data_IF_905281432200
#
_entry.id   IF_905281432200
#
_cell.length_a   1.000
_cell.length_b   1.000
_cell.length_c   1.000
_cell.angle_alpha   90.00
_cell.angle_beta   90.00
_cell.angle_gamma   90.00
#
_symmetry.space_group_name_H-M   'P 1'
#
loop_
_entity.id
_entity.type
_entity.pdbx_description
1 polymer ?
#
# COMPACT_ATOMS: atom_id res chain seq x y z
N UNK A 1 -35.73 19.32 10.82
CA UNK A 1 -36.15 17.89 10.62
C UNK A 1 -34.73 17.75 9.43
N UNK A 2 -33.68 17.29 9.90
CA UNK A 2 -32.45 16.56 8.75
C UNK A 2 -32.35 14.91 9.16
N UNK A 3 -32.98 13.93 8.13
CA UNK A 3 -33.14 12.51 7.97
C UNK A 3 -32.10 12.34 8.38
N UNK A 4 -31.07 11.53 9.98
CA UNK A 4 -29.88 10.89 9.66
C UNK A 4 -29.85 9.49 8.85
N UNK A 5 -29.24 9.80 7.40
CA UNK A 5 -29.06 8.64 6.66
C UNK A 5 -27.77 8.54 7.53
N UNK A 6 -27.65 7.22 8.37
CA UNK A 6 -26.06 7.02 8.98
C UNK A 6 -25.37 6.03 7.85
N UNK A 7 -24.75 6.76 6.74
CA UNK A 7 -24.06 6.02 5.75
C UNK A 7 -22.53 5.31 6.67
N UNK A 8 -22.93 4.14 7.62
CA UNK A 8 -21.64 3.38 7.78
C UNK A 8 -21.31 2.20 6.92
N UNK A 9 -20.74 2.47 6.17
CA UNK A 9 -20.04 1.64 4.88
C UNK A 9 -19.07 0.60 5.76
N UNK A 10 -18.77 -0.27 6.14
CA UNK A 10 -18.00 -0.97 6.39
C UNK A 10 -17.53 -2.08 5.56
N UNK A 11 -16.17 -1.87 5.32
CA UNK A 11 -15.92 -3.54 4.51
C UNK A 11 -14.71 -3.84 4.95
N UNK A 12 -13.99 -4.98 4.41
CA UNK A 12 -12.71 -5.42 5.29
C UNK A 12 -11.65 -5.60 3.85
N UNK A 13 -10.43 -5.26 4.02
CA UNK A 13 -9.77 -5.25 2.96
C UNK A 13 -8.20 -5.49 3.70
N UNK A 14 -7.10 -5.54 2.83
CA UNK A 14 -6.07 -5.95 3.56
C UNK A 14 -5.50 -4.83 3.63
N UNK A 15 -4.29 -4.70 4.42
CA UNK A 15 -3.65 -3.19 5.13
C UNK A 15 -2.66 -2.37 4.14
N UNK A 16 -2.29 -3.32 3.47
CA UNK A 16 -1.52 -3.01 1.86
C UNK A 16 -1.91 -4.41 0.83
N UNK A 17 -1.78 -3.68 -0.24
CA UNK A 17 -1.71 -4.51 -1.26
C UNK A 17 -0.39 -5.78 -1.21
N UNK A 18 -0.48 -7.26 -0.85
CA UNK A 18 0.39 -7.53 -0.58
C UNK A 18 0.83 -7.81 -2.78
N UNK A 19 2.11 -7.38 -2.47
CA UNK A 19 3.07 -7.71 -3.93
C UNK A 19 3.90 -8.79 -3.47
N UNK A 20 3.07 -10.08 -3.85
CA UNK A 20 3.77 -11.10 -4.07
C UNK A 20 5.29 -11.03 -4.98
N UNK A 21 5.97 -11.39 -3.99
CA UNK A 21 7.52 -11.26 -4.91
C UNK A 21 7.27 -12.65 -5.66
N UNK A 22 7.79 -12.85 -7.07
CA UNK A 22 7.75 -14.09 -7.83
C UNK A 22 8.54 -15.30 -7.15
N UNK A 23 9.14 -15.97 -7.28
CA UNK A 23 10.19 -17.13 -7.10
C UNK A 23 11.28 -16.67 -7.38
N UNK A 24 10.95 -16.16 -8.52
CA UNK A 24 12.85 -15.60 -9.32
C UNK A 24 13.42 -14.32 -8.58
N UNK A 25 12.38 -13.13 -8.06
CA UNK A 25 12.65 -12.24 -7.34
C UNK A 25 13.56 -12.43 -6.57
N UNK A 26 12.65 -13.86 -5.85
CA UNK A 26 13.85 -14.17 -4.83
C UNK A 26 15.37 -14.90 -5.02
N UNK A 27 15.05 -15.88 -5.84
CA UNK A 27 16.22 -16.18 -6.27
C UNK A 27 17.43 -15.40 -7.06
N UNK A 28 16.41 -14.18 -7.26
CA UNK A 28 17.44 -13.02 -7.83
C UNK A 28 18.20 -12.81 -6.94
N UNK A 29 17.74 -12.07 -5.94
CA UNK A 29 18.03 -11.58 -4.71
C UNK A 29 19.14 -12.40 -3.96
N UNK A 30 18.51 -13.42 -3.76
CA UNK A 30 19.72 -14.76 -3.30
C UNK A 30 21.36 -14.64 -3.96
N UNK A 31 21.01 -14.54 -5.02
CA UNK A 31 22.44 -14.75 -5.72
C UNK A 31 22.98 -13.71 -5.99
N UNK A 32 22.35 -12.26 -5.95
CA UNK A 32 23.48 -11.07 -5.58
C UNK A 32 23.83 -11.00 -4.34
N UNK A 33 23.09 -11.32 -3.41
CA UNK A 33 23.55 -11.19 -1.62
C UNK A 33 24.57 -12.45 -1.57
N UNK A 34 24.64 -13.35 -2.38
CA UNK A 34 25.77 -14.45 -2.22
C UNK A 34 27.10 -13.98 -2.95
N UNK A 35 26.96 -13.92 -3.69
CA UNK A 35 27.77 -12.99 -4.78
C UNK A 35 28.71 -11.41 -4.34
N UNK A 36 27.88 -11.00 -3.63
CA UNK A 36 28.57 -9.75 -3.00
C UNK A 36 28.71 -10.19 -1.60
N UNK A 37 28.28 -10.96 -0.59
CA UNK A 37 29.32 -11.53 0.14
C UNK A 37 30.66 -12.26 -0.02
N UNK A 38 30.74 -12.82 -0.85
CA UNK A 38 32.24 -13.93 -1.26
C UNK A 38 33.02 -12.76 -1.91
N UNK A 39 32.65 -11.67 -2.59
CA UNK A 39 33.42 -10.53 -3.15
C UNK A 39 34.18 -9.71 -1.87
N UNK A 40 33.55 -9.81 -1.17
CA UNK A 40 33.60 -9.08 0.02
C UNK A 40 35.26 -10.09 1.01
N UNK A 41 34.47 -11.06 1.10
CA UNK A 41 35.25 -12.42 1.93
C UNK A 41 36.89 -12.17 0.57
N UNK A 42 37.00 -12.19 -0.97
CA UNK A 42 38.14 -12.00 -1.49
C UNK A 42 38.84 -10.33 -1.00
N UNK A 43 38.20 -9.42 -0.73
CA UNK A 43 38.67 -8.19 -0.57
C UNK A 43 39.54 -8.18 0.87
N UNK A 44 39.16 -9.17 1.65
CA UNK A 44 39.82 -9.65 3.03
C UNK A 44 39.25 -9.00 3.93
N UNK A 45 37.64 -8.44 4.06
CA UNK A 45 36.28 -7.85 4.40
C UNK A 45 35.69 -8.58 4.84
N UNK A 46 35.48 -9.73 5.90
CA UNK A 46 34.90 -10.12 6.63
C UNK A 46 33.41 -9.63 7.49
N UNK A 47 33.98 -8.67 7.77
CA UNK A 47 32.61 -7.94 8.47
C UNK A 47 31.60 -7.58 7.95
N UNK A 48 32.10 -7.18 6.54
CA UNK A 48 31.01 -6.19 6.08
C UNK A 48 29.91 -7.52 5.04
N UNK A 49 30.72 -8.90 4.35
CA UNK A 49 30.28 -10.12 4.10
C UNK A 49 29.04 -11.07 5.16
N UNK A 50 29.17 -10.59 6.66
CA UNK A 50 28.46 -11.25 7.72
C UNK A 50 27.27 -9.93 7.69
N UNK A 51 27.70 -8.82 7.18
CA UNK A 51 26.49 -7.63 7.60
C UNK A 51 25.36 -7.96 6.35
N UNK A 52 25.83 -8.19 5.24
CA UNK A 52 24.88 -8.14 4.01
C UNK A 52 24.15 -9.38 4.22
N UNK A 53 24.89 -10.32 4.64
CA UNK A 53 24.02 -11.48 4.66
C UNK A 53 22.78 -11.31 5.79
N UNK A 54 23.25 -10.76 6.87
CA UNK A 54 22.28 -10.91 7.84
C UNK A 54 20.93 -9.77 7.45
N UNK A 55 21.48 -8.50 7.07
CA UNK A 55 20.68 -7.14 6.25
C UNK A 55 19.88 -7.99 5.26
N UNK A 56 20.23 -9.05 5.02
CA UNK A 56 19.47 -9.97 3.31
C UNK A 56 18.65 -11.09 3.98
N UNK A 57 18.65 -11.49 4.97
CA UNK A 57 17.73 -12.25 6.05
C UNK A 57 16.86 -11.54 6.19
N UNK A 58 17.11 -10.60 6.73
CA UNK A 58 16.70 -9.33 7.64
C UNK A 58 15.37 -9.03 6.38
N UNK A 59 15.37 -8.78 5.22
CA UNK A 59 14.99 -8.24 4.00
C UNK A 59 13.94 -9.14 3.50
N UNK A 60 14.60 -10.41 3.73
CA UNK A 60 13.81 -11.97 2.97
C UNK A 60 12.65 -12.13 4.11
N UNK A 61 13.11 -11.82 5.48
CA UNK A 61 12.22 -12.19 6.43
C UNK A 61 10.85 -11.05 6.44
N UNK A 62 11.40 -9.80 6.74
CA UNK A 62 10.25 -8.20 6.43
C UNK A 62 9.56 -9.21 5.19
N UNK A 63 9.78 -9.30 3.78
CA UNK A 63 8.98 -9.77 2.36
C UNK A 63 8.38 -10.57 2.79
N UNK A 64 8.00 -11.75 3.49
CA UNK A 64 7.63 -12.59 3.76
C UNK A 64 6.51 -12.59 4.92
N UNK A 65 6.11 -11.24 5.31
CA UNK A 65 4.97 -10.81 5.90
C UNK A 65 3.75 -10.48 5.17
N UNK A 66 2.95 -11.49 5.30
CA UNK A 66 1.92 -11.01 4.49
C UNK A 66 0.34 -9.76 5.02
N UNK A 67 0.17 -9.12 4.47
CA UNK A 67 -0.44 -7.97 5.44
C UNK A 67 -2.28 -8.53 5.98
N UNK A 68 -1.89 -7.83 7.20
CA UNK A 68 -2.99 -8.29 8.04
C UNK A 68 -4.19 -7.75 7.11
N UNK A 69 -5.48 -8.72 7.51
CA UNK A 69 -6.72 -8.08 7.12
C UNK A 69 -7.36 -7.08 7.94
N UNK A 70 -7.41 -5.86 7.72
CA UNK A 70 -8.33 -4.77 8.84
C UNK A 70 -9.82 -4.51 8.24
N UNK A 71 -10.14 -4.01 9.11
CA UNK A 71 -11.63 -3.47 8.63
C UNK A 71 -12.02 -1.87 8.48
N UNK A 72 -12.14 -1.82 7.23
CA UNK A 72 -12.56 -0.29 7.08
C UNK A 72 -13.73 0.06 7.16
N UNK A 73 -14.20 1.21 7.96
CA UNK A 73 -15.36 2.05 8.24
C UNK A 73 -15.54 3.05 7.52
N UNK A 74 -16.36 4.03 6.57
CA UNK A 74 -17.18 5.11 6.66
C UNK A 74 -17.90 5.75 7.11
N UNK A 75 -17.77 7.05 7.99
CA UNK A 75 -18.69 7.37 8.56
C UNK A 75 -18.62 8.53 8.54
N UNK A 76 -19.69 9.47 9.01
CA UNK A 76 -20.02 11.32 8.97
C UNK A 76 -18.59 11.98 9.67
N UNK A 77 -17.65 11.11 10.56
CA UNK A 77 -17.07 11.59 11.10
C UNK A 77 -15.48 11.70 10.55
N UNK A 78 -15.26 10.50 9.56
CA UNK A 78 -14.04 10.52 8.64
C UNK A 78 -13.90 8.85 8.10
N UNK A 79 -12.89 8.31 7.42
CA UNK A 79 -12.72 7.29 7.22
C UNK A 79 -11.70 6.61 8.54
N UNK A 80 -12.00 5.21 8.87
CA UNK A 80 -11.22 4.29 9.45
C UNK A 80 -11.29 3.50 9.10
N UNK A 81 -9.68 3.20 8.90
CA UNK A 81 -8.45 2.05 8.61
C UNK A 81 -7.96 1.62 9.74
N UNK A 82 -8.57 -0.03 10.31
CA UNK A 82 -8.35 -0.74 11.10
C UNK A 82 -8.54 0.49 12.76
N UNK A 83 -7.23 0.33 13.79
CA UNK A 83 -7.61 1.26 14.56
C UNK A 83 -7.54 2.67 14.34
N UNK A 84 -7.58 3.03 12.98
CA UNK A 84 -6.95 4.77 12.90
C UNK A 84 -7.71 5.62 12.48
N UNK A 85 -8.63 6.59 13.19
CA UNK A 85 -9.71 7.03 12.19
C UNK A 85 -8.69 8.99 11.47
N UNK A 86 -9.09 8.89 10.11
CA UNK A 86 -9.04 9.95 9.42
C UNK A 86 -9.87 10.73 9.81
N UNK A 87 -10.20 11.80 10.05
CA UNK A 87 -11.05 12.82 10.31
C UNK A 87 -11.52 13.86 8.81
N UNK A 88 -12.21 14.04 8.71
CA UNK A 88 -12.41 14.99 7.02
C UNK A 88 -11.88 16.22 7.41
N UNK A 89 -11.80 16.54 8.38
CA UNK A 89 -10.67 18.41 8.46
C UNK A 89 -9.34 17.93 7.94
N UNK A 90 -8.61 16.73 8.44
CA UNK A 90 -7.15 16.03 8.19
C UNK A 90 -6.87 15.26 6.64
N UNK A 91 -8.16 15.22 5.29
CA UNK A 91 -8.37 14.99 4.17
C UNK A 91 -8.24 16.10 3.71
N UNK A 92 -8.01 15.59 2.75
CA UNK A 92 -7.64 17.48 1.30
C UNK A 92 -8.29 16.84 0.27
N UNK A 93 -7.64 15.61 -0.58
CA UNK A 93 -8.62 14.89 -1.99
C UNK A 93 -8.66 13.61 -1.62
N UNK A 94 -9.60 12.87 -2.82
CA UNK A 94 -9.63 11.63 -2.71
C UNK A 94 -9.89 11.64 -3.98
N UNK A 95 -9.11 10.10 -4.65
CA UNK A 95 -9.45 9.53 -5.76
C UNK A 95 -9.70 7.90 -5.86
N UNK A 96 -10.41 7.61 -6.45
CA UNK A 96 -10.55 6.45 -6.85
C UNK A 96 -9.96 5.81 -8.11
N UNK A 97 -9.11 4.69 -7.90
CA UNK A 97 -8.28 3.96 -8.88
C UNK A 97 -8.99 2.88 -8.93
N UNK A 98 -9.57 2.37 -10.05
CA UNK A 98 -10.15 1.13 -10.91
C UNK A 98 -9.37 0.09 -11.03
N UNK A 99 -9.94 -1.02 -9.97
CA UNK A 99 -8.97 -2.60 -10.77
C UNK A 99 -8.77 -2.59 -11.98
N UNK A 100 -7.49 -3.18 -12.32
CA UNK A 100 -7.46 -3.68 -14.01
C UNK A 100 -6.78 -5.37 -13.33
N UNK A 101 -6.93 -5.83 -14.49
CA UNK A 101 -6.29 -7.32 -14.57
C UNK A 101 -5.10 -6.92 -15.39
N UNK A 102 -4.11 -7.20 -15.09
CA UNK A 102 -2.44 -7.57 -16.20
C UNK A 102 -2.51 -8.94 -15.71
N UNK A 103 -1.87 -9.12 -16.97
CA UNK A 103 -1.74 -10.77 -16.95
C UNK A 103 -0.61 -11.52 -15.95
N UNK A 104 -0.48 -10.77 -14.98
CA UNK A 104 0.39 -11.38 -13.60
C UNK A 104 -0.21 -11.03 -12.49
N UNK A 105 -1.03 -10.31 -12.40
CA UNK A 105 -1.49 -9.43 -10.92
C UNK A 105 -3.11 -8.97 -11.08
N UNK A 106 -3.70 -9.73 -10.33
CA UNK A 106 -4.99 -8.82 -9.93
C UNK A 106 -4.66 -7.67 -9.08
N UNK A 107 -5.48 -6.32 -9.52
CA UNK A 107 -5.64 -5.44 -9.00
C UNK A 107 -7.05 -5.23 -8.38
N UNK A 108 -6.93 -5.27 -7.56
CA UNK A 108 -8.12 -4.56 -6.90
C UNK A 108 -8.65 -3.07 -6.55
N UNK A 109 -9.78 -2.63 -7.17
CA UNK A 109 -9.95 -1.08 -6.80
C UNK A 109 -9.49 -0.05 -5.65
N UNK A 110 -9.04 0.68 -5.61
CA UNK A 110 -8.28 1.09 -4.49
C UNK A 110 -8.53 2.78 -4.31
N UNK A 111 -8.67 3.27 -2.84
CA UNK A 111 -9.28 4.42 -2.69
C UNK A 111 -7.99 5.07 -1.95
N UNK A 112 -7.50 6.05 -2.71
CA UNK A 112 -6.27 7.03 -2.89
C UNK A 112 -7.09 8.60 -1.84
N UNK A 113 -6.48 8.16 -0.56
CA UNK A 113 -6.84 10.02 0.06
C UNK A 113 -5.66 10.67 0.26
N UNK A 114 -5.32 11.72 0.04
CA UNK A 114 -4.32 12.56 0.47
C UNK A 114 -4.95 13.35 1.95
N UNK A 115 -3.85 13.32 3.07
CA UNK A 115 -4.26 13.98 4.20
C UNK A 115 -3.39 15.49 3.93
N UNK A 116 -3.85 16.55 4.76
CA UNK A 116 -3.37 17.95 4.26
C UNK A 116 -2.13 17.81 5.96
N UNK A 117 -1.74 16.45 6.46
CA UNK A 117 -0.57 16.55 7.20
C UNK A 117 0.46 15.94 6.50
N UNK A 118 1.86 16.99 6.97
CA UNK A 118 2.78 16.78 6.31
C UNK A 118 3.67 15.33 6.29
N UNK A 119 3.16 14.51 7.34
CA UNK A 119 4.17 13.69 7.70
C UNK A 119 3.37 11.99 6.92
N UNK A 120 2.49 12.46 6.29
CA UNK A 120 1.86 11.45 5.98
C UNK A 120 1.00 11.97 5.15
N UNK A 121 1.44 11.99 3.38
CA UNK A 121 0.55 12.84 2.59
C UNK A 121 -0.61 11.77 1.99
N UNK A 122 -0.09 10.36 1.62
CA UNK A 122 -1.03 9.67 1.21
C UNK A 122 -1.45 8.52 1.75
N UNK A 123 -2.46 7.88 1.97
CA UNK A 123 -3.52 6.84 2.55
C UNK A 123 -3.78 6.00 1.47
N UNK A 124 -3.55 4.80 1.04
CA UNK A 124 -4.03 4.13 -0.11
C UNK A 124 -4.99 2.95 0.92
N UNK A 125 -6.31 2.74 0.64
CA UNK A 125 -7.51 1.92 0.97
C UNK A 125 -8.09 1.30 0.15
N UNK A 126 -7.54 -0.31 0.17
CA UNK A 126 -7.85 -1.35 -1.21
C UNK A 126 -9.84 -1.43 -0.75
N UNK A 127 -10.62 -1.35 -2.03
CA UNK A 127 -11.86 -1.32 -1.83
C UNK A 127 -12.31 -2.55 -2.12
N UNK A 128 -13.23 -3.67 -2.28
CA UNK A 128 -13.77 -4.75 -2.75
C UNK A 128 -14.82 -3.86 -4.01
N UNK A 129 -14.46 -4.31 -4.89
CA UNK A 129 -15.90 -4.15 -6.13
C UNK A 129 -17.33 -3.63 -5.68
N UNK A 130 -17.50 -4.57 -5.25
CA UNK A 130 -18.85 -4.77 -4.53
C UNK A 130 -19.24 -3.05 -3.74
N UNK A 131 -18.60 -2.37 -3.13
CA UNK A 131 -18.48 -1.34 -2.21
C UNK A 131 -17.88 -0.16 -2.63
N UNK A 132 -17.05 -0.27 -3.87
CA UNK A 132 -16.47 0.62 -4.55
C UNK A 132 -17.32 2.01 -4.98
N UNK A 133 -18.80 1.71 -5.42
CA UNK A 133 -19.48 2.67 -6.30
C UNK A 133 -20.05 3.34 -5.02
N UNK A 134 -20.34 2.80 -4.13
CA UNK A 134 -21.10 3.23 -2.72
C UNK A 134 -19.91 3.77 -2.45
N UNK A 135 -19.08 3.59 -1.60
CA UNK A 135 -17.59 4.92 -1.38
C UNK A 135 -17.45 5.25 -2.19
N UNK A 136 -17.40 5.30 -3.60
CA UNK A 136 -17.01 6.70 -4.33
C UNK A 136 -18.12 7.67 -4.01
N UNK A 137 -19.20 7.18 -4.30
CA UNK A 137 -20.57 8.18 -4.36
C UNK A 137 -20.97 9.23 -2.73
N UNK A 138 -20.06 8.18 -2.03
CA UNK A 138 -20.64 8.73 -0.21
C UNK A 138 -19.25 9.63 -0.30
N UNK A 139 -17.86 9.53 -0.80
CA UNK A 139 -16.99 10.22 -0.31
C UNK A 139 -16.77 11.60 -1.76
N UNK A 140 -17.29 11.10 -2.52
CA UNK A 140 -17.62 12.67 -3.41
C UNK A 140 -18.70 13.53 -3.42
N UNK A 141 -19.62 12.77 -2.23
CA UNK A 141 -20.66 14.32 -1.45
C UNK A 141 -19.58 14.79 -0.15
N UNK A 142 -18.44 14.38 0.41
CA UNK A 142 -17.55 14.74 1.36
C UNK A 142 -16.66 15.22 1.02
N UNK A 143 -15.72 15.47 0.39
CA UNK A 143 -14.24 15.63 -0.36
C UNK A 143 -14.58 15.82 -1.42
N UNK A 144 -13.50 16.91 -1.85
CA UNK A 144 -13.05 17.06 -3.30
C UNK A 144 -12.36 15.80 -4.34
N UNK A 145 -13.15 15.46 -5.36
CA UNK A 145 -12.15 14.62 -6.00
C UNK A 145 -11.01 15.27 -6.55
N UNK A 146 -10.11 14.77 -6.76
CA UNK A 146 -8.76 15.35 -7.33
C UNK A 146 -7.51 14.38 -7.88
N UNK A 147 -7.54 14.38 -9.49
CA UNK A 147 -7.21 13.65 -10.11
C UNK A 147 -5.51 13.23 -9.40
N UNK A 148 -5.45 12.66 -8.56
CA UNK A 148 -4.09 12.22 -8.25
C UNK A 148 -3.27 11.10 -9.37
N UNK A 149 -2.37 12.26 -10.27
CA UNK A 149 -1.53 10.79 -10.87
C UNK A 149 -0.42 10.49 -9.84
N UNK A 150 -0.32 9.24 -9.92
CA UNK A 150 0.86 8.28 -9.27
C UNK A 150 2.47 9.47 -9.51
N UNK A 151 3.11 9.53 -8.55
CA UNK A 151 4.30 10.50 -8.61
C UNK A 151 5.26 10.07 -9.56
N UNK A 152 6.03 10.14 -9.80
CA UNK A 152 6.68 9.86 -11.41
C UNK A 152 7.81 8.24 -10.56
N UNK A 153 8.31 8.50 -9.12
CA UNK A 153 8.82 7.84 -8.59
C UNK A 153 8.53 5.78 -8.13
N UNK A 154 6.73 6.50 -7.82
CA UNK A 154 6.14 5.30 -7.65
C UNK A 154 6.05 4.44 -9.02
N UNK A 155 6.13 4.71 -10.67
CA UNK A 155 5.90 4.32 -11.54
C UNK A 155 7.44 3.72 -12.18
N UNK A 156 8.62 4.14 -11.39
CA UNK A 156 9.46 3.65 -11.61
C UNK A 156 9.93 2.92 -10.75
N UNK A 157 9.42 2.85 -9.36
CA UNK A 157 9.41 1.64 -8.55
C UNK A 157 8.96 0.54 -8.76
N UNK A 158 7.41 0.74 -9.97
CA UNK A 158 6.62 -0.25 -10.48
C UNK A 158 7.48 -1.11 -10.99
N UNK A 159 8.17 -0.55 -11.94
CA UNK A 159 9.21 -1.07 -12.95
C UNK A 159 10.39 -1.52 -12.75
N UNK A 160 10.50 -1.81 -11.21
CA UNK A 160 11.93 -2.31 -10.07
C UNK A 160 11.26 -2.89 -9.48
N UNK A 161 10.48 -3.39 -9.42
CA UNK A 161 9.28 -4.27 -8.64
C UNK A 161 9.18 -3.61 -7.11
N UNK A 162 9.71 -2.82 -6.69
CA UNK A 162 8.70 -2.06 -5.61
C UNK A 162 7.83 -1.34 -5.44
#
# INVERSE_FOLDING_TARGET
MIEGYDYRISWVAPEYEHREHSADWYWALGIISVSLAVAFVIVGNMLLSVIILIGMGSLLFYAKHPPQIIKCELSKKGVRAGKTLYTWESLESFWVLDGYEDEKEIHNPKLLITSKKPLMPHIVIPLDELTMQEVHQAMAHMLHEEHQVEPLPDRLMRKIGF
#
